data_IF_810561913910
#
_entry.id   IF_810561913910
#
_cell.length_a   1.000
_cell.length_b   1.000
_cell.length_c   1.000
_cell.angle_alpha   90.00
_cell.angle_beta   90.00
_cell.angle_gamma   90.00
#
_symmetry.space_group_name_H-M   'P 1'
#
loop_
_entity.id
_entity.type
_entity.pdbx_description
1 polymer ?
#
# COMPACT_ATOMS: atom_id res chain seq x y z
N UNK A 1 20.18 -42.40 57.40
CA UNK A 1 19.48 -41.55 57.28
C UNK A 1 20.15 -40.33 55.92
N UNK A 2 21.77 -39.82 55.83
CA UNK A 2 22.29 -39.06 54.67
C UNK A 2 21.95 -39.28 53.51
N UNK A 3 21.76 -40.42 52.99
CA UNK A 3 21.28 -40.97 51.61
C UNK A 3 20.03 -40.25 51.18
N UNK A 4 18.83 -40.08 52.09
CA UNK A 4 17.56 -40.23 51.81
C UNK A 4 17.48 -38.46 51.93
N UNK A 5 18.87 -37.86 52.34
CA UNK A 5 18.56 -36.21 52.18
C UNK A 5 19.28 -36.23 51.07
N UNK A 6 20.67 -36.23 50.74
CA UNK A 6 20.76 -36.41 49.73
C UNK A 6 19.83 -36.65 48.57
N UNK A 7 19.52 -37.83 48.24
CA UNK A 7 18.34 -37.63 46.75
C UNK A 7 17.13 -36.80 47.38
N UNK A 8 17.01 -36.21 48.45
CA UNK A 8 15.88 -35.16 48.30
C UNK A 8 16.45 -34.02 48.04
N UNK A 9 17.66 -33.32 48.31
CA UNK A 9 18.44 -32.36 47.61
C UNK A 9 18.96 -32.40 45.89
N UNK A 10 18.77 -33.74 45.91
CA UNK A 10 19.36 -34.00 44.32
C UNK A 10 18.20 -33.21 43.44
N UNK A 11 16.74 -33.89 44.51
CA UNK A 11 15.22 -33.23 43.58
C UNK A 11 14.95 -32.11 43.39
N UNK A 12 15.52 -31.66 44.64
CA UNK A 12 14.78 -30.20 44.69
C UNK A 12 16.19 -29.07 43.80
N UNK A 13 17.61 -29.88 43.62
CA UNK A 13 18.31 -28.51 42.90
C UNK A 13 17.74 -29.23 41.09
N UNK A 14 17.01 -30.78 40.65
CA UNK A 14 17.25 -30.95 39.69
C UNK A 14 15.71 -29.91 39.57
N UNK A 15 14.39 -29.76 40.36
CA UNK A 15 13.56 -29.54 40.16
C UNK A 15 13.50 -27.78 40.02
N UNK A 16 14.72 -27.05 40.74
CA UNK A 16 14.76 -25.40 40.15
C UNK A 16 15.61 -25.40 38.89
N UNK A 17 16.12 -26.59 38.47
CA UNK A 17 17.32 -26.22 37.31
C UNK A 17 16.37 -26.83 35.95
N UNK A 18 15.30 -27.28 36.10
CA UNK A 18 14.08 -27.47 35.05
C UNK A 18 13.03 -26.25 35.41
N UNK A 19 12.92 -25.74 36.42
CA UNK A 19 12.15 -24.54 36.41
C UNK A 19 13.04 -23.08 35.58
N UNK A 20 13.86 -23.33 36.35
CA UNK A 20 14.85 -22.18 35.12
C UNK A 20 14.99 -21.92 34.10
N UNK A 21 15.42 -23.52 33.25
CA UNK A 21 15.46 -23.64 32.09
C UNK A 21 14.48 -23.37 31.61
N UNK A 22 12.94 -23.68 31.92
CA UNK A 22 11.25 -23.48 31.53
C UNK A 22 10.73 -22.01 31.45
N UNK A 23 11.57 -21.91 32.18
CA UNK A 23 11.56 -19.70 32.52
C UNK A 23 11.99 -19.03 31.58
N UNK A 24 13.36 -19.47 31.47
CA UNK A 24 14.23 -18.55 30.52
C UNK A 24 13.81 -19.13 29.14
N UNK A 25 12.57 -20.12 28.71
CA UNK A 25 12.51 -20.56 27.40
C UNK A 25 10.94 -19.95 26.94
N UNK A 26 10.20 -19.31 28.16
CA UNK A 26 9.12 -18.43 28.06
C UNK A 26 9.49 -16.93 27.76
N UNK A 27 10.19 -16.36 28.14
CA UNK A 27 10.63 -15.06 28.34
C UNK A 27 11.11 -15.20 27.41
N UNK A 28 12.63 -16.08 26.11
CA UNK A 28 13.11 -16.19 24.79
C UNK A 28 11.65 -16.16 23.72
N UNK A 29 10.89 -16.59 24.10
CA UNK A 29 9.59 -16.81 23.11
C UNK A 29 8.58 -15.12 23.42
N UNK A 30 8.68 -14.95 24.32
CA UNK A 30 8.19 -13.47 24.51
C UNK A 30 8.57 -12.15 23.50
N UNK A 31 10.20 -12.71 23.81
CA UNK A 31 11.15 -11.54 23.26
C UNK A 31 11.96 -11.82 21.71
N UNK A 32 10.84 -12.75 21.05
CA UNK A 32 11.03 -12.55 19.70
C UNK A 32 10.11 -10.85 19.15
N UNK A 33 11.04 -9.95 18.66
CA UNK A 33 10.57 -9.12 18.31
C UNK A 33 9.66 -9.22 17.32
N UNK A 34 8.95 -8.40 16.84
CA UNK A 34 8.01 -8.64 15.77
C UNK A 34 8.83 -9.03 14.43
N UNK A 35 9.41 -9.46 13.62
CA UNK A 35 10.07 -10.64 12.67
C UNK A 35 9.24 -9.05 12.12
N UNK A 36 10.48 -8.22 11.01
CA UNK A 36 10.26 -7.12 10.03
C UNK A 36 9.59 -8.43 9.11
N UNK A 37 8.23 -8.66 8.76
CA UNK A 37 7.15 -8.55 7.72
C UNK A 37 7.74 -7.64 7.72
N UNK A 38 8.78 -6.57 6.63
CA UNK A 38 8.12 -5.96 5.47
C UNK A 38 7.37 -6.84 5.02
N UNK A 39 6.24 -6.15 5.18
CA UNK A 39 4.58 -6.86 4.63
C UNK A 39 5.18 -6.30 3.14
N UNK A 40 5.04 -7.10 2.12
CA UNK A 40 5.37 -7.13 0.72
C UNK A 40 3.88 -6.05 0.37
N UNK A 41 2.90 -5.93 1.28
CA UNK A 41 2.27 -4.77 1.47
C UNK A 41 2.68 -3.08 1.26
N UNK A 42 4.05 -3.14 1.31
CA UNK A 42 4.85 -1.23 1.64
C UNK A 42 5.03 -1.48 -0.26
N UNK A 43 4.74 -2.76 -1.34
CA UNK A 43 4.76 -2.17 -2.71
C UNK A 43 3.91 -1.93 -3.38
N UNK A 44 2.80 -2.15 -2.66
CA UNK A 44 1.44 -1.61 -3.44
C UNK A 44 0.90 -0.82 -2.69
N UNK A 45 1.47 -0.20 -1.81
CA UNK A 45 1.20 1.56 -1.21
C UNK A 45 2.23 2.62 -2.03
N UNK A 46 2.71 2.52 -3.46
CA UNK A 46 3.30 3.72 -4.10
C UNK A 46 2.42 3.29 -5.29
N UNK A 47 1.92 2.51 -6.34
CA UNK A 47 1.75 2.62 -7.67
C UNK A 47 0.47 3.47 -7.45
N UNK A 48 -0.18 4.14 -6.51
CA UNK A 48 -1.40 5.15 -6.91
C UNK A 48 -1.41 6.43 -6.14
N UNK A 49 -0.05 6.36 -5.27
CA UNK A 49 0.57 7.75 -4.64
C UNK A 49 0.87 8.63 -5.88
N UNK A 50 -0.08 9.66 -5.30
CA UNK A 50 -0.49 11.46 -5.84
C UNK A 50 -0.38 12.40 -5.16
N UNK A 51 -0.03 13.57 -5.91
CA UNK A 51 0.25 14.85 -5.47
C UNK A 51 -0.19 15.66 -5.55
N UNK A 52 -0.54 16.56 -5.40
CA UNK A 52 -1.39 18.33 -5.72
C UNK A 52 -0.08 19.57 -5.67
N UNK A 53 -0.19 19.94 -6.61
CA UNK A 53 0.32 21.38 -6.19
C UNK A 53 -0.37 22.59 -5.54
N UNK A 54 0.12 23.17 -4.85
CA UNK A 54 -0.70 23.99 -3.83
C UNK A 54 1.00 25.15 -4.02
N UNK A 55 -0.07 26.44 -3.74
CA UNK A 55 0.48 27.71 -4.12
C UNK A 55 -0.21 28.95 -4.00
N UNK A 56 0.71 30.25 -4.29
CA UNK A 56 -0.33 31.16 -4.38
C UNK A 56 0.34 31.52 -6.14
N UNK A 57 1.22 30.66 -7.02
CA UNK A 57 2.20 31.44 -7.84
C UNK A 57 0.95 31.48 -8.97
N UNK A 58 0.91 32.59 -10.07
CA UNK A 58 -0.04 32.79 -10.89
C UNK A 58 0.28 31.34 -12.24
N UNK A 59 1.32 30.64 -12.27
CA UNK A 59 1.89 29.78 -12.74
C UNK A 59 1.10 28.41 -12.97
N UNK A 60 0.59 28.29 -11.10
CA UNK A 60 -0.06 26.82 -10.23
C UNK A 60 -1.45 26.93 -11.04
N UNK A 61 -2.25 28.22 -11.86
CA UNK A 61 -3.79 28.42 -11.74
C UNK A 61 -3.80 27.06 -13.00
N UNK A 62 -3.06 26.80 -13.82
CA UNK A 62 -3.17 25.41 -14.69
C UNK A 62 -3.51 24.48 -14.16
N UNK A 63 -2.62 24.00 -13.08
CA UNK A 63 -2.51 23.06 -12.27
C UNK A 63 -3.58 22.59 -10.88
N UNK A 64 -4.37 23.92 -10.96
CA UNK A 64 -5.17 23.77 -9.59
C UNK A 64 -6.75 22.82 -9.83
N UNK A 65 -6.85 21.86 -8.73
CA UNK A 65 -7.76 21.00 -9.02
C UNK A 65 -7.26 19.64 -9.65
N UNK A 66 -5.99 19.66 -9.88
CA UNK A 66 -5.08 18.59 -10.63
C UNK A 66 -4.58 17.20 -9.35
N UNK A 67 -4.62 16.57 -9.54
CA UNK A 67 -3.65 15.59 -8.72
C UNK A 67 -3.26 14.66 -9.78
N UNK A 68 -1.56 14.53 -9.61
CA UNK A 68 -0.54 13.74 -10.33
C UNK A 68 -0.28 12.72 -10.16
N UNK A 69 -0.36 11.45 -10.52
CA UNK A 69 1.06 10.44 -9.75
C UNK A 69 2.55 10.90 -9.82
N UNK A 70 2.97 11.04 -8.62
CA UNK A 70 4.13 11.04 -8.24
C UNK A 70 4.89 11.21 -9.43
N UNK A 71 5.08 10.17 -10.08
CA UNK A 71 6.39 9.81 -11.43
C UNK A 71 5.92 10.80 -12.62
N UNK A 72 4.70 11.20 -12.70
CA UNK A 72 3.88 12.31 -13.50
C UNK A 72 3.62 14.02 -13.08
N UNK A 73 4.42 13.99 -11.60
CA UNK A 73 4.38 15.50 -10.75
C UNK A 73 5.30 16.21 -11.82
N UNK A 74 5.18 17.51 -11.95
CA UNK A 74 5.43 18.46 -12.53
C UNK A 74 6.88 19.20 -11.85
N UNK A 75 7.98 19.50 -11.87
CA UNK A 75 8.61 19.55 -10.80
C UNK A 75 8.27 21.01 -9.97
N UNK A 76 8.67 21.51 -9.03
CA UNK A 76 8.60 22.69 -8.55
C UNK A 76 9.83 23.16 -8.27
N UNK A 77 9.73 24.73 -8.83
CA UNK A 77 8.81 25.62 -9.31
C UNK A 77 8.28 25.15 -10.79
N UNK A 78 7.28 25.16 -10.95
CA UNK A 78 6.40 24.98 -12.44
C UNK A 78 7.14 26.06 -12.84
N UNK A 79 6.57 25.32 -14.50
CA UNK A 79 7.19 26.36 -15.60
C UNK A 79 6.59 27.47 -15.84
N UNK A 80 7.22 28.71 -15.76
CA UNK A 80 6.48 29.96 -15.73
C UNK A 80 5.92 31.12 -14.75
N UNK A 81 6.99 29.92 -13.32
CA UNK A 81 6.69 30.91 -12.15
C UNK A 81 8.22 31.53 -12.16
N UNK A 82 7.58 33.18 -11.78
CA UNK A 82 8.29 34.21 -11.89
C UNK A 82 8.96 34.52 -10.90
N UNK A 83 8.19 34.66 -9.68
CA UNK A 83 8.64 34.86 -8.47
C UNK A 83 10.35 34.18 -7.62
N UNK A 84 10.75 35.29 -6.98
CA UNK A 84 12.26 35.05 -7.00
C UNK A 84 12.17 33.70 -5.97
N UNK A 85 11.20 33.78 -4.76
CA UNK A 85 11.19 32.71 -4.25
C UNK A 85 9.93 32.38 -4.08
N UNK A 86 9.50 31.02 -4.42
CA UNK A 86 8.49 30.34 -4.96
C UNK A 86 8.32 29.38 -3.74
N UNK A 87 6.84 29.58 -3.17
CA UNK A 87 6.34 28.92 -1.68
C UNK A 87 5.80 28.07 -2.06
N UNK A 88 5.53 27.01 -3.25
CA UNK A 88 4.79 26.22 -3.63
C UNK A 88 5.07 24.60 -3.15
N UNK A 89 4.22 24.13 -2.83
CA UNK A 89 4.04 22.68 -2.18
C UNK A 89 3.31 21.76 -2.50
N UNK A 90 3.99 20.59 -2.56
CA UNK A 90 3.20 19.31 -3.15
C UNK A 90 2.50 18.87 -1.31
N UNK A 91 0.86 18.69 -1.97
CA UNK A 91 0.07 17.97 -1.28
C UNK A 91 -0.35 16.57 -1.43
N UNK A 92 0.53 15.73 -0.86
CA UNK A 92 0.38 13.79 -1.14
C UNK A 92 -1.09 13.00 -0.74
N UNK A 93 -1.07 12.48 -1.49
CA UNK A 93 -2.87 11.70 -0.99
C UNK A 93 -2.52 10.18 -1.77
N UNK A 94 -3.38 9.42 -1.53
CA UNK A 94 -3.25 7.71 -1.50
C UNK A 94 -3.91 7.47 -3.04
N UNK A 95 -4.57 8.41 -3.79
CA UNK A 95 -5.08 7.98 -5.12
C UNK A 95 -5.02 9.17 -5.30
N UNK A 96 -4.88 9.44 -7.27
CA UNK A 96 -4.96 11.03 -8.01
C UNK A 96 -6.21 10.86 -8.59
N UNK A 97 -7.59 10.11 -8.03
CA UNK A 97 -8.63 10.29 -8.25
C UNK A 97 -9.51 11.04 -7.26
N UNK A 98 -10.49 12.07 -7.53
CA UNK A 98 -11.49 12.64 -6.37
C UNK A 98 -12.74 11.84 -5.75
N UNK A 99 -12.67 11.19 -5.15
CA UNK A 99 -13.65 10.46 -4.39
C UNK A 99 -15.02 11.24 -4.91
N UNK A 100 -15.04 12.42 -5.43
CA UNK A 100 -16.03 13.35 -5.93
C UNK A 100 -16.23 12.48 -7.53
N UNK A 101 -15.80 11.89 -8.15
CA UNK A 101 -15.51 12.01 -9.54
C UNK A 101 -15.95 10.29 -9.48
N UNK A 102 -16.61 9.88 -8.51
CA UNK A 102 -16.88 8.39 -8.61
C UNK A 102 -17.98 7.78 -9.85
N UNK A 103 -17.63 7.87 -11.25
CA UNK A 103 -17.91 7.86 -12.72
C UNK A 103 -17.86 6.02 -12.82
N UNK A 104 -17.42 5.31 -10.95
CA UNK A 104 -17.30 3.94 -11.24
C UNK A 104 -18.55 3.19 -10.39
N UNK A 105 -19.36 4.28 -9.89
CA UNK A 105 -20.68 3.62 -9.11
C UNK A 105 -21.56 3.54 -9.44
N UNK A 106 -21.96 4.67 -10.39
CA UNK A 106 -23.23 4.72 -10.99
C UNK A 106 -23.06 3.59 -12.16
N UNK A 107 -21.69 4.07 -13.53
CA UNK A 107 -21.59 3.15 -14.20
C UNK A 107 -21.22 1.59 -13.99
N UNK A 108 -20.68 1.10 -12.86
CA UNK A 108 -20.39 -0.11 -11.92
C UNK A 108 -21.87 -0.92 -11.79
N UNK A 109 -23.33 -0.14 -11.38
CA UNK A 109 -24.12 -0.59 -11.33
C UNK A 109 -24.92 -0.72 -12.67
N UNK A 110 -24.64 0.13 -13.24
CA UNK A 110 -25.26 0.26 -14.94
C UNK A 110 -24.46 -0.74 -15.47
N UNK A 111 -23.64 -1.25 -15.85
CA UNK A 111 -23.09 -2.28 -16.26
C UNK A 111 -23.44 -3.65 -15.36
N UNK A 112 -23.78 -3.86 -14.16
CA UNK A 112 -24.00 -4.71 -13.56
C UNK A 112 -25.90 -5.32 -14.41
N UNK A 113 -26.26 -4.23 -14.38
CA UNK A 113 -27.73 -4.02 -14.56
C UNK A 113 -27.85 -4.30 -15.94
N UNK A 114 -27.19 -3.58 -16.99
CA UNK A 114 -27.14 -4.15 -17.93
C UNK A 114 -26.71 -5.92 -18.62
N UNK A 115 -25.57 -6.36 -17.91
CA UNK A 115 -25.39 -7.62 -17.65
C UNK A 115 -26.59 -8.76 -17.69
N UNK A 116 -27.67 -8.44 -16.49
CA UNK A 116 -28.72 -8.96 -15.57
C UNK A 116 -30.14 -9.08 -17.10
N UNK A 117 -29.97 -7.69 -17.73
CA UNK A 117 -31.09 -7.62 -18.51
C UNK A 117 -31.53 -8.45 -19.84
N UNK A 118 -30.53 -9.74 -20.04
CA UNK A 118 -30.44 -10.87 -20.45
C UNK A 118 -29.97 -10.67 -21.87
N UNK A 119 -29.44 -9.14 -22.31
CA UNK A 119 -28.52 -8.57 -22.99
C UNK A 119 -27.15 -9.08 -23.21
N UNK A 120 -27.25 -9.68 -23.72
CA UNK A 120 -25.68 -10.74 -23.49
C UNK A 120 -24.60 -9.92 -24.17
N UNK A 121 -23.52 -9.56 -23.30
CA UNK A 121 -22.38 -8.83 -23.44
C UNK A 121 -21.64 -9.12 -25.06
N UNK A 122 -21.67 -7.86 -26.16
CA UNK A 122 -21.25 -7.86 -27.01
C UNK A 122 -19.46 -7.87 -27.44
N UNK A 123 -19.06 -7.62 -26.43
CA UNK A 123 -17.44 -7.71 -26.11
C UNK A 123 -17.18 -9.02 -26.25
N UNK A 124 -17.97 -9.86 -26.31
CA UNK A 124 -17.46 -11.75 -26.42
C UNK A 124 -16.91 -12.00 -27.96
N UNK A 125 -17.13 -11.42 -28.28
CA UNK A 125 -16.17 -10.87 -29.91
C UNK A 125 -14.77 -11.01 -29.66
N UNK A 126 -13.78 -11.99 -28.94
CA UNK A 126 -12.43 -12.33 -29.65
C UNK A 126 -12.16 -11.44 -30.75
N UNK A 127 -11.32 -9.92 -30.62
CA UNK A 127 -11.72 -9.29 -31.50
C UNK A 127 -11.82 -8.07 -31.08
N UNK A 128 -11.35 -7.30 -29.85
CA UNK A 128 -11.34 -5.97 -30.14
C UNK A 128 -10.85 -5.21 -31.00
N UNK A 129 -10.26 -3.92 -31.13
CA UNK A 129 -9.67 -3.16 -31.82
C UNK A 129 -8.14 -3.16 -32.01
N UNK A 130 -7.70 -3.81 -31.16
CA UNK A 130 -6.23 -4.80 -31.24
C UNK A 130 -5.94 -6.45 -32.28
N UNK A 131 -7.14 -6.97 -32.86
CA UNK A 131 -6.93 -7.97 -33.53
C UNK A 131 -5.57 -7.56 -34.37
N UNK A 132 -5.41 -6.56 -35.05
CA UNK A 132 -4.71 -5.74 -36.06
C UNK A 132 -3.23 -5.52 -35.42
N UNK A 133 -3.36 -5.01 -34.27
CA UNK A 133 -1.95 -4.84 -33.61
C UNK A 133 -0.45 -5.87 -33.56
N UNK A 134 -0.80 -7.28 -33.46
CA UNK A 134 -0.17 -8.38 -34.02
C UNK A 134 0.70 -8.25 -34.45
N UNK A 135 -0.02 -7.52 -36.10
CA UNK A 135 0.87 -8.08 -37.38
C UNK A 135 1.85 -6.74 -37.31
N UNK A 136 2.27 -6.14 -35.85
CA UNK A 136 2.92 -4.91 -37.14
C UNK A 136 4.86 -5.20 -36.03
N UNK A 137 5.18 -6.21 -36.06
CA UNK A 137 6.54 -6.18 -35.53
C UNK A 137 7.09 -6.87 -36.47
N UNK A 138 7.83 -6.36 -37.77
CA UNK A 138 8.70 -6.62 -38.68
C UNK A 138 9.76 -4.97 -38.54
#
# INVERSE_FOLDING_TARGET
MYQGMLFALVIVLMSLLVLRIYGSWRDARASQPPSKRRTRQSAAVEQWHSVSCVGNCPALNTYKGKRFLVANAPPLPVPGCKADHCDCRYVHYTDRRDDMDERRGLNGLRAELYTQSGKGDRRSRSGGRRSEDRLTFH
#
